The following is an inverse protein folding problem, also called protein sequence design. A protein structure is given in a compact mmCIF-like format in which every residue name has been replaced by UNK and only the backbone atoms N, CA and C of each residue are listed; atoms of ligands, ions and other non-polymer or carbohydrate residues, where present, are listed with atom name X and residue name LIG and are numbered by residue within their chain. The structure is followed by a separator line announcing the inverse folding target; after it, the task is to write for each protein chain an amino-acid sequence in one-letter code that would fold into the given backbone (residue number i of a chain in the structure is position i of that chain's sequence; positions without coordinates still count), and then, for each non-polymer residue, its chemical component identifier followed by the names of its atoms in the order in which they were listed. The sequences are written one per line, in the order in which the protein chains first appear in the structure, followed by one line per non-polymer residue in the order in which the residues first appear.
data_IF_298102826899
#
_entry.id   IF_298102826899
#
_cell.length_a   1.000
_cell.length_b   1.000
_cell.length_c   1.000
_cell.angle_alpha   90.00
_cell.angle_beta   90.00
_cell.angle_gamma   90.00
#
_symmetry.space_group_name_H-M   'P 1'
#
loop_
_entity.id
_entity.type
_entity.pdbx_description
1 polymer ?
#
# COMPACT_ATOMS: atom_id res chain seq x y z
N UNK A 1 11.06 10.53 16.84
CA UNK A 1 11.47 11.20 15.18
C UNK A 1 10.58 11.92 14.67
N UNK A 2 10.86 13.40 14.41
CA UNK A 2 9.65 14.56 13.85
C UNK A 2 9.79 14.35 12.48
N UNK A 3 8.65 13.87 11.49
CA UNK A 3 8.42 13.77 10.01
C UNK A 3 8.58 14.58 9.79
N UNK A 4 8.20 16.39 10.24
CA UNK A 4 8.54 17.82 9.86
C UNK A 4 9.64 18.08 9.47
N UNK A 5 10.71 17.36 9.78
CA UNK A 5 11.94 18.23 9.59
C UNK A 5 12.77 17.38 8.43
N UNK A 6 12.05 16.48 7.65
CA UNK A 6 12.83 15.97 6.52
C UNK A 6 11.88 16.89 5.21
N UNK A 7 12.97 16.61 4.90
CA UNK A 7 12.44 17.59 3.18
C UNK A 7 11.88 16.81 2.40
N UNK A 8 11.77 15.57 1.76
CA UNK A 8 11.26 14.46 1.25
C UNK A 8 11.28 13.39 1.98
N UNK A 9 9.65 12.55 1.78
CA UNK A 9 9.50 10.91 1.94
C UNK A 9 10.65 10.01 1.93
N UNK A 10 11.67 10.17 0.95
CA UNK A 10 13.05 9.43 0.74
C UNK A 10 13.99 9.62 1.69
N UNK A 11 14.36 11.08 1.75
CA UNK A 11 15.52 11.22 3.24
C UNK A 11 14.94 11.04 4.31
N UNK A 12 13.55 11.21 4.60
CA UNK A 12 13.10 10.03 6.07
C UNK A 12 13.15 8.80 5.90
N UNK A 13 13.00 7.63 4.46
CA UNK A 13 13.23 6.87 5.12
C UNK A 13 14.75 5.95 5.19
N UNK A 14 15.39 6.55 4.47
CA UNK A 14 16.61 6.53 4.29
C UNK A 14 17.35 6.58 5.72
N UNK A 15 16.87 7.53 6.57
CA UNK A 15 17.37 8.12 8.52
C UNK A 15 16.65 6.64 8.69
N UNK A 16 15.34 6.41 8.82
CA UNK A 16 15.17 5.47 9.22
C UNK A 16 15.30 4.22 9.01
N UNK A 17 15.57 3.77 7.67
CA UNK A 17 16.78 2.15 7.51
C UNK A 17 18.23 2.42 8.23
N UNK A 18 18.92 3.23 8.70
CA UNK A 18 19.92 3.30 8.97
C UNK A 18 19.76 3.16 10.87
N UNK A 19 18.43 3.47 11.10
CA UNK A 19 18.30 3.50 12.94
C UNK A 19 17.91 1.60 12.92
N UNK A 20 16.86 1.29 12.20
CA UNK A 20 16.82 -0.23 11.98
C UNK A 20 17.63 -1.16 11.68
N UNK A 21 18.50 -0.60 10.86
CA UNK A 21 19.81 -1.56 10.54
C UNK A 21 20.54 -1.03 12.14
N UNK A 22 21.40 -0.37 12.22
CA UNK A 22 21.86 -0.24 13.86
C UNK A 22 21.39 -1.04 15.09
N UNK A 23 19.56 -0.75 15.48
CA UNK A 23 19.31 -1.53 16.74
C UNK A 23 19.02 -3.08 16.16
N UNK A 24 19.19 -3.68 14.79
CA UNK A 24 19.15 -4.91 14.44
C UNK A 24 20.32 -5.99 14.10
N UNK A 25 21.21 -4.85 13.41
CA UNK A 25 22.31 -5.67 13.23
C UNK A 25 22.40 -6.19 11.37
N UNK A 26 21.50 -5.64 11.12
CA UNK A 26 21.20 -6.09 9.95
C UNK A 26 20.43 -7.62 9.96
N UNK A 27 19.97 -8.08 10.78
CA UNK A 27 19.27 -9.08 11.12
C UNK A 27 17.59 -9.41 10.98
N UNK A 28 17.35 -8.32 11.32
CA UNK A 28 15.78 -8.05 10.80
C UNK A 28 15.37 -6.96 10.03
N UNK A 29 14.28 -6.53 9.48
CA UNK A 29 13.85 -5.89 8.29
C UNK A 29 12.07 -5.15 8.75
N UNK A 30 12.04 -4.49 7.99
CA UNK A 30 11.29 -3.84 8.08
C UNK A 30 10.41 -3.35 6.58
N UNK A 31 9.36 -3.61 6.45
CA UNK A 31 8.88 -3.60 4.79
C UNK A 31 7.40 -2.11 5.02
N UNK A 32 7.84 -0.82 4.49
CA UNK A 32 7.34 0.18 5.02
C UNK A 32 6.48 0.51 3.59
N UNK A 33 5.73 0.99 3.48
CA UNK A 33 5.07 2.32 2.64
C UNK A 33 4.50 3.69 3.60
N UNK A 34 5.62 4.81 2.98
CA UNK A 34 5.44 6.13 3.64
C UNK A 34 4.53 7.21 2.53
N UNK A 35 3.54 7.66 3.18
CA UNK A 35 3.01 8.61 2.35
C UNK A 35 3.00 10.05 2.86
N UNK A 36 3.18 11.21 2.54
CA UNK A 36 2.63 12.55 2.72
C UNK A 36 1.41 13.20 1.73
N UNK A 37 0.49 13.35 2.38
CA UNK A 37 -0.95 13.98 1.88
C UNK A 37 -0.75 15.51 1.99
N UNK A 38 -0.46 16.42 0.62
CA UNK A 38 -0.42 17.63 0.84
C UNK A 38 -1.91 18.12 0.28
N UNK A 39 -3.06 18.26 0.70
CA UNK A 39 -4.29 18.80 1.02
C UNK A 39 -4.62 20.11 -0.63
N UNK A 40 -3.59 20.71 -0.02
CA UNK A 40 -3.53 22.07 -1.08
C UNK A 40 -3.19 21.70 -2.46
N UNK A 41 -2.18 20.91 -2.96
CA UNK A 41 -2.04 21.13 -4.04
C UNK A 41 -2.17 19.39 -4.78
N UNK A 42 -3.28 18.88 -3.92
CA UNK A 42 -4.11 17.43 -4.22
C UNK A 42 -3.44 16.59 -4.85
N UNK A 43 -2.38 16.29 -3.99
CA UNK A 43 -1.04 15.42 -4.28
C UNK A 43 -0.83 14.72 -2.85
N UNK A 44 0.07 13.21 -3.75
CA UNK A 44 0.42 12.37 -2.46
C UNK A 44 2.06 12.17 -2.59
N UNK A 45 3.00 12.97 -1.88
CA UNK A 45 4.31 12.10 -2.30
C UNK A 45 4.47 11.06 -1.04
N UNK A 46 5.48 9.64 -2.28
CA UNK A 46 5.85 8.94 -1.14
C UNK A 46 6.55 8.03 -1.49
N UNK A 47 7.28 7.33 -0.89
CA UNK A 47 8.59 6.10 -0.98
C UNK A 47 7.90 4.97 -0.26
N UNK A 48 8.23 3.74 -1.08
CA UNK A 48 8.09 2.53 -0.88
C UNK A 48 9.34 1.64 -0.16
N UNK A 49 9.43 0.81 0.61
CA UNK A 49 10.87 0.20 1.18
C UNK A 49 10.47 -1.17 1.10
N UNK A 50 9.66 -1.77 -0.12
CA UNK A 50 9.98 -3.00 -0.16
C UNK A 50 8.13 -3.31 0.14
N UNK A 51 7.27 -3.01 0.57
CA UNK A 51 6.21 -3.17 0.98
C UNK A 51 5.18 -3.28 -0.14
N UNK A 52 4.05 -4.23 -0.40
CA UNK A 52 2.95 -4.26 -1.15
C UNK A 52 2.59 -3.13 -2.33
N UNK A 53 3.12 -2.50 -3.21
CA UNK A 53 2.73 -1.35 -4.20
C UNK A 53 0.85 -1.04 -3.27
N UNK A 54 0.82 0.24 -2.40
CA UNK A 54 -0.38 0.48 -3.00
C UNK A 54 -0.83 1.15 -4.47
N UNK A 55 -2.08 0.65 -4.36
CA UNK A 55 -2.69 0.83 -5.88
C UNK A 55 -3.13 2.13 -5.85
N UNK A 56 -3.76 3.03 -6.73
CA UNK A 56 -4.44 3.98 -6.94
C UNK A 56 -5.24 3.78 -8.08
N UNK A 57 -6.43 3.60 -8.26
CA UNK A 57 -7.71 3.14 -8.93
C UNK A 57 -8.56 4.41 -9.38
N UNK A 58 -8.55 4.54 -10.72
CA UNK A 58 -9.44 5.59 -11.37
C UNK A 58 -10.26 5.34 -12.28
N UNK A 59 -11.21 5.63 -11.96
CA UNK A 59 -12.62 5.10 -13.19
C UNK A 59 -11.42 5.19 -15.06
N UNK A 60 -11.79 3.82 -15.61
CA UNK A 60 -11.56 4.22 -17.00
C UNK A 60 -10.25 3.89 -17.17
N UNK A 61 -9.42 3.86 -16.38
CA UNK A 61 -7.70 3.45 -16.63
C UNK A 61 -7.27 2.24 -15.50
N UNK A 62 -6.14 1.76 -15.79
CA UNK A 62 -5.35 0.74 -15.61
C UNK A 62 -5.30 0.90 -13.86
N UNK A 63 -5.30 0.28 -13.01
CA UNK A 63 -4.85 0.29 -11.54
C UNK A 63 -3.31 1.06 -11.67
N UNK A 64 -2.68 1.84 -11.27
CA UNK A 64 -1.65 2.79 -11.01
C UNK A 64 -0.93 2.02 -9.65
N UNK A 65 0.25 1.20 -9.71
CA UNK A 65 0.82 0.75 -8.05
C UNK A 65 2.36 2.01 -7.86
N UNK A 66 1.89 1.99 -6.46
CA UNK A 66 2.59 2.98 -6.05
C UNK A 66 4.47 1.92 -5.00
N UNK A 67 5.09 2.01 -6.11
CA UNK A 67 5.80 1.45 -6.06
C UNK A 67 7.42 1.64 -6.39
N UNK A 68 7.45 3.13 -6.12
CA UNK A 68 8.40 3.87 -6.62
C UNK A 68 9.77 4.14 -4.77
N UNK A 69 10.45 3.75 -4.78
CA UNK A 69 11.36 3.85 -3.86
C UNK A 69 12.53 3.03 -3.16
N UNK A 70 12.81 1.92 -2.45
CA UNK A 70 14.07 1.44 -2.29
C UNK A 70 13.75 -0.40 -1.85
N UNK A 71 14.86 -0.49 -1.35
CA UNK A 71 14.66 -2.08 -0.43
C UNK A 71 13.86 -2.06 0.89
N UNK A 72 13.62 -3.00 1.37
CA UNK A 72 13.39 -3.10 2.88
C UNK A 72 13.69 -2.58 3.61
N UNK A 73 13.63 -2.09 4.83
CA UNK A 73 14.34 -0.78 5.87
C UNK A 73 15.55 -2.04 6.85
N UNK A 74 16.36 -1.70 6.87
CA UNK A 74 17.50 -2.32 8.24
C UNK A 74 18.00 -3.51 6.99
N UNK A 75 17.93 -4.06 6.28
CA UNK A 75 18.96 -5.32 5.78
C UNK A 75 20.41 -4.35 4.96
N UNK A 76 20.76 -3.36 4.37
CA UNK A 76 21.56 -3.22 4.01
C UNK A 76 21.81 -1.24 4.69
N UNK A 77 23.08 -0.92 4.63
CA UNK A 77 22.89 0.26 5.73
C UNK A 77 23.35 1.49 4.41
N UNK A 78 23.38 2.85 4.40
CA UNK A 78 23.29 3.42 3.68
C UNK A 78 22.45 3.69 2.30
N UNK A 79 20.85 2.81 2.58
CA UNK A 79 20.37 2.03 1.13
C UNK A 79 19.67 3.35 0.65
N UNK A 80 19.60 3.48 -0.60
CA UNK A 80 18.87 4.86 -1.42
C UNK A 80 17.69 4.89 -1.51
N UNK A 81 16.82 5.76 -1.09
CA UNK A 81 15.09 5.76 -1.60
C UNK A 81 15.16 6.60 -2.45
N UNK A 82 14.04 6.64 -3.26
CA UNK A 82 13.43 7.79 -4.32
C UNK A 82 12.03 8.17 -4.03
N UNK A 83 11.72 9.20 -3.89
CA UNK A 83 10.19 9.74 -3.73
C UNK A 83 9.63 10.31 -5.03
N UNK A 84 8.23 9.52 -4.89
CA UNK A 84 7.77 10.03 -6.30
C UNK A 84 6.36 10.62 -5.45
N UNK A 85 6.11 12.09 -6.64
CA UNK A 85 4.62 12.92 -6.15
C UNK A 85 3.64 12.53 -7.32
N UNK A 86 2.12 11.94 -7.36
CA UNK A 86 1.49 12.09 -7.93
C UNK A 86 0.20 12.63 -7.40
N UNK A 87 -0.73 13.55 -8.27
CA UNK A 87 -1.88 13.76 -8.27
C UNK A 87 -2.81 13.39 -8.22
N UNK A 88 -4.06 13.05 -6.70
CA UNK A 88 -5.53 12.61 -6.79
C UNK A 88 -6.39 13.43 -7.37
N UNK A 89 -7.10 12.81 -7.95
CA UNK A 89 -8.20 13.36 -8.57
C UNK A 89 -9.19 13.10 -7.77
N UNK A 90 -10.41 13.61 -8.35
CA UNK A 90 -11.99 13.57 -7.85
C UNK A 90 -12.57 12.11 -7.60
N UNK A 91 -12.43 11.08 -6.90
CA UNK A 91 -13.34 9.87 -6.97
C UNK A 91 -12.10 9.38 -7.13
N UNK A 92 -10.42 9.20 -6.86
CA UNK A 92 -9.58 8.37 -7.13
C UNK A 92 -9.80 7.71 -5.49
N UNK A 93 -9.60 6.38 -5.84
CA UNK A 93 -9.03 5.40 -4.97
C UNK A 93 -7.57 5.63 -4.41
N UNK A 94 -7.07 5.14 -3.36
CA UNK A 94 -5.88 5.29 -2.82
C UNK A 94 -6.38 3.52 -1.82
N UNK A 95 -5.83 2.44 -1.83
CA UNK A 95 -5.78 1.25 -1.32
C UNK A 95 -4.71 0.57 -1.11
N UNK A 96 -4.51 0.40 -0.18
CA UNK A 96 -2.68 -0.08 1.27
C UNK A 96 -3.52 -1.38 1.31
N UNK A 97 -2.75 -2.36 1.15
CA UNK A 97 -3.12 -3.93 1.43
C UNK A 97 -2.42 -4.69 1.88
N UNK A 98 -2.03 -5.52 3.23
CA UNK A 98 -1.18 -6.67 3.10
C UNK A 98 -1.45 -8.20 2.46
N UNK A 99 -0.91 -8.88 2.41
CA UNK A 99 -0.45 -9.97 1.87
C UNK A 99 -1.90 -10.93 2.38
N UNK A 100 -2.44 -11.14 3.49
CA UNK A 100 -3.72 -11.73 3.29
C UNK A 100 -4.90 -11.38 2.81
N UNK A 101 -4.29 -10.23 2.14
CA UNK A 101 -5.58 -9.91 1.36
C UNK A 101 -5.73 -10.22 0.30
N UNK A 102 -4.16 -10.45 -0.58
CA UNK A 102 -4.26 -10.53 -1.82
C UNK A 102 -3.64 -12.25 -1.73
N UNK A 103 -2.77 -12.59 -1.20
CA UNK A 103 -3.00 -14.11 -0.63
C UNK A 103 -4.24 -15.12 -0.59
N UNK A 104 -4.98 -15.01 -0.34
CA UNK A 104 -5.83 -15.31 0.29
C UNK A 104 -6.01 -16.77 -0.63
N UNK A 105 -6.55 -17.93 -0.60
CA UNK A 105 -6.52 -18.78 -1.44
C UNK A 105 -7.90 -19.12 -1.57
N UNK A 106 -8.43 -19.67 -2.47
CA UNK A 106 -9.94 -20.75 -2.77
C UNK A 106 -9.69 -22.12 -2.67
N UNK A 107 -10.46 -23.44 -2.59
CA UNK A 107 -10.40 -24.16 -2.75
C UNK A 107 -9.87 -24.85 -3.71
N UNK A 108 -9.27 -24.37 -4.64
CA UNK A 108 -8.88 -24.66 -6.04
C UNK A 108 -6.98 -24.25 -6.21
N UNK A 109 -6.66 -23.41 -4.75
CA UNK A 109 -5.25 -22.75 -4.37
C UNK A 109 -4.76 -21.96 -5.27
N UNK A 110 -5.87 -21.10 -5.80
CA UNK A 110 -5.73 -19.64 -6.55
C UNK A 110 -6.02 -18.98 -5.62
N UNK A 111 -4.89 -18.00 -5.63
CA UNK A 111 -4.85 -16.43 -4.92
C UNK A 111 -6.13 -15.55 -5.09
N UNK A 112 -6.33 -14.65 -4.62
CA UNK A 112 -7.17 -13.36 -4.72
C UNK A 112 -6.40 -12.68 -5.74
N UNK A 113 -5.23 -11.95 -5.46
CA UNK A 113 -4.66 -11.40 -5.80
C UNK A 113 -5.15 -9.96 -6.45
N UNK A 114 -3.76 -9.39 -6.68
CA UNK A 114 -3.88 -7.40 -6.75
C UNK A 114 -4.97 -7.35 -7.79
N UNK A 115 -4.65 -7.70 -8.80
CA UNK A 115 -5.93 -7.87 -9.85
C UNK A 115 -7.22 -7.86 -9.88
N UNK A 116 -7.53 -8.98 -8.62
CA UNK A 116 -9.21 -9.12 -8.32
C UNK A 116 -9.42 -7.84 -7.61
N UNK A 117 -8.49 -7.46 -6.46
CA UNK A 117 -8.46 -6.33 -5.76
C UNK A 117 -9.17 -5.32 -6.43
N UNK A 118 -7.96 -4.58 -7.17
CA UNK A 118 -7.95 -3.51 -8.60
C UNK A 118 -9.36 -3.78 -8.91
N UNK A 119 -10.01 -4.89 -9.55
CA UNK A 119 -11.19 -4.95 -10.23
C UNK A 119 -12.27 -4.40 -9.30
N UNK A 120 -12.19 -5.54 -7.96
CA UNK A 120 -13.40 -5.16 -7.18
C UNK A 120 -13.29 -3.89 -6.92
N UNK A 121 -12.57 -2.96 -6.61
CA UNK A 121 -12.67 -1.75 -6.33
C UNK A 121 -13.00 -1.09 -7.68
N UNK A 122 -12.24 -1.06 -8.82
CA UNK A 122 -12.66 -0.37 -9.69
C UNK A 122 -14.39 -0.44 -10.37
N UNK A 123 -15.00 -1.70 -10.05
CA UNK A 123 -16.14 -2.07 -10.12
C UNK A 123 -17.21 -1.07 -9.44
N UNK A 124 -16.82 -0.49 -8.01
CA UNK A 124 -17.58 0.19 -6.82
C UNK A 124 -17.11 1.38 -6.42
N UNK A 125 -16.26 2.36 -7.81
CA UNK A 125 -15.86 3.36 -7.20
C UNK A 125 -17.10 4.52 -7.07
N UNK A 126 -18.47 4.30 -6.98
CA UNK A 126 -19.03 4.98 -6.83
C UNK A 126 -19.63 4.85 -4.90
N UNK A 127 -18.92 3.73 -4.18
CA UNK A 127 -19.53 3.86 -3.17
C UNK A 127 -18.39 4.76 -2.17
N UNK A 128 -18.83 4.82 -0.77
CA UNK A 128 -17.84 5.71 -0.26
C UNK A 128 -16.93 5.19 0.56
N UNK A 129 -15.88 5.33 0.88
CA UNK A 129 -14.68 4.58 1.83
C UNK A 129 -15.15 3.38 2.28
N UNK A 130 -15.78 3.78 3.61
CA UNK A 130 -16.43 2.37 4.14
C UNK A 130 -17.46 1.48 3.51
N UNK A 131 -17.96 1.48 2.43
CA UNK A 131 -18.82 0.58 2.02
C UNK A 131 -17.85 -0.27 1.03
N UNK A 132 -17.11 0.58 0.48
CA UNK A 132 -15.50 -0.20 -0.38
C UNK A 132 -14.67 -0.90 0.16
N UNK A 133 -14.60 -1.13 1.57
CA UNK A 133 -13.99 -1.62 2.56
C UNK A 133 -14.59 -2.92 3.00
N UNK A 134 -16.05 -2.95 3.21
CA UNK A 134 -16.99 -3.98 3.42
C UNK A 134 -17.01 -4.96 1.90
N UNK A 135 -17.28 -3.69 0.72
CA UNK A 135 -17.49 -4.68 -0.78
C UNK A 135 -16.21 -5.35 -0.93
N UNK A 136 -14.69 -5.02 -0.72
CA UNK A 136 -13.27 -5.50 -0.38
C UNK A 136 -13.46 -7.05 0.39
N UNK A 137 -14.01 -6.95 1.64
CA UNK A 137 -13.94 -7.85 2.29
C UNK A 137 -14.55 -9.49 2.15
N UNK A 138 -16.14 -8.86 2.02
CA UNK A 138 -17.00 -9.75 1.11
C UNK A 138 -16.85 -10.64 0.10
N UNK A 139 -16.13 -10.11 -1.24
CA UNK A 139 -15.29 -10.39 -2.21
C UNK A 139 -14.12 -11.39 -1.73
N UNK A 140 -13.42 -10.56 -0.83
CA UNK A 140 -12.35 -12.24 -0.02
C UNK A 140 -12.86 -13.43 0.69
N UNK A 141 -13.90 -12.74 1.33
CA UNK A 141 -14.43 -13.82 2.08
C UNK A 141 -14.95 -14.92 1.32
N UNK A 142 -15.74 -14.43 0.19
CA UNK A 142 -16.64 -15.25 -0.67
C UNK A 142 -15.76 -15.54 -2.04
N UNK A 143 -14.28 -15.48 -2.37
CA UNK A 143 -13.64 -16.03 -2.95
C UNK A 143 -12.62 -17.19 -2.52
N UNK A 144 -12.69 -17.00 -0.75
CA UNK A 144 -12.25 -17.96 -0.35
C UNK A 144 -13.25 -19.18 0.56
N UNK A 145 -14.23 -19.18 0.00
CA UNK A 145 -15.20 -20.09 0.70
C UNK A 145 -15.04 -20.57 2.28
N UNK A 146 -14.44 -21.77 2.10
CA UNK A 146 -13.96 -22.38 3.27
C UNK A 146 -12.34 -22.64 3.86
N UNK A 147 -11.94 -22.03 3.15
CA UNK A 147 -10.55 -22.13 3.61
C UNK A 147 -9.92 -20.77 4.70
N UNK A 148 -9.11 -21.36 5.52
CA UNK A 148 -8.73 -20.48 6.50
C UNK A 148 -8.11 -19.47 6.20
N UNK A 149 -7.85 -17.61 6.80
CA UNK A 149 -6.93 -17.01 5.90
C UNK A 149 -5.42 -17.93 6.77
N UNK A 150 -4.81 -17.22 6.04
CA UNK A 150 -3.31 -17.66 6.38
C UNK A 150 -2.47 -16.32 6.86
N UNK A 151 -3.12 -15.49 7.15
CA UNK A 151 -2.73 -14.13 7.62
C UNK A 151 -3.90 -13.39 7.70
N UNK A 152 -3.77 -12.13 8.79
CA UNK A 152 -4.99 -11.52 8.85
C UNK A 152 -5.45 -10.25 8.06
N UNK A 153 -6.36 -10.12 7.84
CA UNK A 153 -6.93 -9.20 6.67
C UNK A 153 -6.47 -7.60 6.72
N UNK A 154 -5.92 -7.22 6.69
CA UNK A 154 -5.68 -5.11 6.44
C UNK A 154 -5.89 -4.85 5.48
N UNK A 155 -6.57 -3.63 4.96
CA UNK A 155 -6.80 -2.80 4.19
C UNK A 155 -7.07 -1.53 5.09
N UNK A 156 -6.65 -0.71 4.12
CA UNK A 156 -6.77 0.99 4.47
C UNK A 156 -6.87 1.37 3.14
N UNK A 157 -8.51 2.36 3.07
CA UNK A 157 -8.60 2.81 1.57
C UNK A 157 -8.87 4.69 1.98
N UNK A 158 -8.04 5.00 1.21
CA UNK A 158 -8.38 6.45 0.98
C UNK A 158 -8.91 6.85 0.01
N UNK A 159 -10.50 7.49 -0.53
CA UNK A 159 -10.90 7.83 -1.46
C UNK A 159 -11.00 9.50 -1.34
N UNK A 160 -10.52 10.04 -2.63
CA UNK A 160 -10.73 11.31 -2.62
C UNK A 160 -12.16 11.91 -3.29
N UNK A 161 -12.23 12.74 -2.50
CA UNK A 161 -13.85 13.48 -2.41
C UNK A 161 -13.72 14.47 -3.22
#
# INVERSE_FOLDING_TARGET
MDAARFSSTSDLLQTFNNVVYQITSGRRFISLFYGKLYPQSRSLEYTNAGHNPPLVIRAGTDPTPLDKGGPVLGVLPNSHYESEKISLRLGDVLVMYKDGAVEAENPAGEQYSAERLSRTVGLHLQQDASDLVETIYTSVIQFRKTTSLADDLTLVLLKKL
#
